data_IF_999073680955
#
_entry.id   IF_999073680955
#
_cell.length_a   1.000
_cell.length_b   1.000
_cell.length_c   1.000
_cell.angle_alpha   90.00
_cell.angle_beta   90.00
_cell.angle_gamma   90.00
#
_symmetry.space_group_name_H-M   'P 1'
#
loop_
_entity.id
_entity.type
_entity.pdbx_description
1 polymer ?
#
# COMPACT_ATOMS: atom_id res chain seq x y z
N UNK A 1 -7.26 1.13 28.89
CA UNK A 1 -5.96 0.53 27.89
C UNK A 1 -6.42 1.18 26.74
N UNK A 2 -5.14 1.99 26.64
CA UNK A 2 -5.49 3.10 25.08
C UNK A 2 -5.62 2.18 24.09
N UNK A 3 -6.02 2.91 22.95
CA UNK A 3 -6.71 2.65 21.91
C UNK A 3 -5.22 2.62 20.86
N UNK A 4 -4.39 1.63 21.18
CA UNK A 4 -2.99 1.60 20.19
C UNK A 4 -3.76 1.03 18.59
N UNK A 5 -3.86 2.51 18.05
CA UNK A 5 -3.94 2.02 16.43
C UNK A 5 -3.60 0.53 15.65
N UNK A 6 -2.45 0.67 16.25
CA UNK A 6 -1.63 -0.86 15.43
C UNK A 6 -1.25 -2.21 17.30
N UNK A 7 -1.41 -3.08 16.94
CA UNK A 7 -1.40 -4.53 17.90
C UNK A 7 -0.15 -4.38 17.75
N UNK A 8 1.66 -4.00 17.14
CA UNK A 8 3.07 -4.44 17.04
C UNK A 8 3.38 -2.48 16.99
N UNK A 9 4.41 -2.75 17.77
CA UNK A 9 5.27 -1.87 17.14
C UNK A 9 5.43 -1.98 15.56
N UNK A 10 5.05 -0.10 15.35
CA UNK A 10 5.34 0.46 14.21
C UNK A 10 6.10 -0.18 13.04
N UNK A 11 7.60 -0.01 13.92
CA UNK A 11 9.04 -0.56 12.82
C UNK A 11 8.68 -2.02 12.38
N UNK A 12 8.02 -3.03 13.38
CA UNK A 12 7.78 -4.14 13.44
C UNK A 12 6.76 -4.59 12.10
N UNK A 13 5.38 -3.42 11.69
CA UNK A 13 4.71 -4.05 11.23
C UNK A 13 5.52 -3.32 10.06
N UNK A 14 6.20 -2.21 9.63
CA UNK A 14 6.90 -1.71 8.76
C UNK A 14 8.12 -2.57 8.00
N UNK A 15 8.41 -3.54 8.46
CA UNK A 15 9.40 -4.57 8.36
C UNK A 15 8.85 -5.79 8.01
N UNK A 16 8.15 -5.85 8.54
CA UNK A 16 6.78 -7.47 7.80
C UNK A 16 6.08 -6.86 7.02
N UNK A 17 5.82 -5.81 5.97
CA UNK A 17 4.90 -5.32 5.06
C UNK A 17 6.16 -5.69 4.33
N UNK A 18 5.07 -6.34 2.90
CA UNK A 18 5.63 -6.85 1.77
C UNK A 18 4.86 -6.23 0.61
N UNK A 19 5.28 -6.68 -0.81
CA UNK A 19 3.92 -6.82 -1.98
C UNK A 19 3.60 -8.60 -2.34
N UNK A 20 2.40 -8.24 -1.53
CA UNK A 20 1.52 -9.83 -1.40
C UNK A 20 0.74 -9.92 -3.03
N UNK A 21 1.07 -11.33 -3.55
CA UNK A 21 0.75 -11.16 -4.86
C UNK A 21 -0.57 -12.68 -5.15
N UNK A 22 -0.21 -13.34 -4.13
CA UNK A 22 -0.74 -14.43 -4.27
C UNK A 22 -1.68 -14.46 -2.68
N UNK A 23 -2.64 -14.67 -2.69
CA UNK A 23 -3.79 -14.95 -1.76
C UNK A 23 -4.42 -16.08 -1.38
N UNK A 24 -4.91 -16.94 -0.52
CA UNK A 24 -5.63 -18.16 0.21
C UNK A 24 -6.89 -17.13 -0.56
N UNK A 25 -7.69 -18.34 -0.79
CA UNK A 25 -8.93 -17.52 -1.49
C UNK A 25 -10.00 -17.34 -0.75
N UNK A 26 -9.81 -16.96 0.37
CA UNK A 26 -10.73 -16.52 2.12
C UNK A 26 -11.14 -15.39 1.61
N UNK A 27 -12.27 -15.01 2.37
CA UNK A 27 -13.08 -13.45 2.38
C UNK A 27 -12.80 -12.96 3.17
N UNK A 28 -12.47 -11.65 3.62
CA UNK A 28 -12.39 -11.18 4.82
C UNK A 28 -13.67 -11.45 5.80
N UNK A 29 -13.17 -11.80 7.63
CA UNK A 29 -14.30 -11.82 8.02
C UNK A 29 -15.19 -10.46 8.41
N UNK A 30 -16.05 -10.63 8.70
CA UNK A 30 -17.14 -9.46 9.37
C UNK A 30 -16.34 -8.42 10.13
N UNK A 31 -15.64 -9.12 11.16
CA UNK A 31 -14.98 -7.93 11.82
C UNK A 31 -13.77 -7.51 11.50
N UNK A 32 -12.85 -8.12 10.56
CA UNK A 32 -12.03 -7.74 9.81
C UNK A 32 -12.31 -6.49 8.87
N UNK A 33 -13.40 -6.76 8.13
CA UNK A 33 -14.18 -5.42 6.90
C UNK A 33 -14.07 -4.20 7.70
N UNK A 34 -15.18 -4.24 8.61
CA UNK A 34 -15.59 -3.26 9.96
C UNK A 34 -14.51 -2.43 10.30
N UNK A 35 -13.50 -3.22 10.73
CA UNK A 35 -12.27 -2.36 11.58
C UNK A 35 -11.34 -1.48 9.74
N UNK A 36 -11.62 -2.02 9.21
CA UNK A 36 -10.91 -1.69 7.70
C UNK A 36 -11.55 -0.25 7.31
N UNK A 37 -12.77 -0.42 7.32
CA UNK A 37 -14.34 0.44 7.12
C UNK A 37 -13.84 1.09 8.17
N UNK A 38 -14.07 1.40 8.87
CA UNK A 38 -13.64 2.29 10.53
C UNK A 38 -12.17 2.85 10.31
N UNK A 39 -11.12 2.36 10.39
CA UNK A 39 -10.03 3.08 9.88
C UNK A 39 -10.04 3.87 8.73
N UNK A 40 -11.01 3.66 7.71
CA UNK A 40 -10.82 4.28 6.48
C UNK A 40 -11.75 5.86 6.60
N UNK A 41 -12.49 5.72 7.76
CA UNK A 41 -13.64 6.45 8.21
C UNK A 41 -12.66 7.71 8.86
N UNK A 42 -11.70 7.23 9.58
CA UNK A 42 -10.61 7.96 10.73
C UNK A 42 -9.62 8.29 10.25
N UNK A 43 -9.06 7.96 8.99
CA UNK A 43 -7.67 7.97 8.29
C UNK A 43 -7.72 9.01 7.82
N UNK A 44 -6.46 10.80 8.08
CA UNK A 44 -6.67 11.82 7.45
C UNK A 44 -5.31 12.08 7.26
N UNK A 45 -4.98 12.99 6.18
CA UNK A 45 -3.69 13.31 5.89
C UNK A 45 -3.40 15.08 6.31
N UNK A 46 -2.05 15.01 6.61
CA UNK A 46 -1.71 16.63 6.41
C UNK A 46 -2.23 17.73 5.69
N UNK A 47 -2.59 16.92 4.56
CA UNK A 47 -2.46 18.05 3.32
C UNK A 47 -3.69 19.05 2.94
N UNK A 48 -4.47 18.29 4.27
CA UNK A 48 -6.04 18.72 3.97
C UNK A 48 -6.87 18.25 2.55
N UNK A 49 -6.83 17.25 2.14
CA UNK A 49 -7.56 16.79 1.37
C UNK A 49 -8.17 15.64 1.53
N UNK A 50 -9.58 15.66 0.62
CA UNK A 50 -10.42 14.79 1.17
C UNK A 50 -10.27 13.75 -0.29
N UNK A 51 -9.91 12.62 0.40
CA UNK A 51 -9.61 11.35 -0.30
C UNK A 51 -10.84 10.12 0.03
N UNK A 52 -11.22 9.83 -1.13
CA UNK A 52 -12.40 8.46 -0.97
C UNK A 52 -11.65 7.06 -1.54
N UNK A 53 -11.61 6.58 -0.42
CA UNK A 53 -11.18 4.96 0.07
C UNK A 53 -12.54 4.29 0.11
N UNK A 54 -12.04 2.86 -1.06
CA UNK A 54 -13.35 1.86 -0.87
C UNK A 54 -12.59 0.49 -0.20
N UNK A 55 -13.18 -0.28 0.74
CA UNK A 55 -13.30 -1.29 0.36
C UNK A 55 -13.90 -2.21 -0.60
N UNK A 56 -13.26 -3.02 -1.56
CA UNK A 56 -14.50 -3.69 -2.23
C UNK A 56 -13.81 -5.25 -1.90
N UNK A 57 -15.46 -5.86 -1.63
CA UNK A 57 -15.60 -7.26 -1.52
C UNK A 57 -16.14 -7.75 -2.90
N UNK A 58 -15.07 -8.72 -3.42
CA UNK A 58 -15.93 -9.17 -4.94
C UNK A 58 -16.67 -10.07 -4.38
N UNK A 59 -17.08 -10.84 -3.45
CA UNK A 59 -18.23 -11.55 -3.52
C UNK A 59 -19.40 -11.02 -3.37
N UNK A 60 -19.87 -9.53 -3.42
CA UNK A 60 -20.93 -8.76 -2.98
C UNK A 60 -21.13 -8.06 -4.57
N UNK A 61 -19.99 -7.96 -5.64
CA UNK A 61 -20.60 -7.79 -6.83
C UNK A 61 -20.91 -8.74 -7.80
N UNK A 62 -22.28 -7.70 -8.75
CA UNK A 62 -22.84 -8.51 -9.70
C UNK A 62 -21.58 -9.58 -10.60
N UNK A 63 -22.45 -10.91 -10.83
CA UNK A 63 -21.10 -11.24 -11.85
C UNK A 63 -20.85 -10.99 -13.04
N UNK A 64 -21.39 -9.65 -13.64
CA UNK A 64 -21.12 -9.12 -14.55
C UNK A 64 -20.16 -7.81 -14.33
N UNK A 65 -19.56 -7.81 -12.99
CA UNK A 65 -18.32 -6.87 -12.66
C UNK A 65 -17.26 -7.92 -12.06
N UNK A 66 -15.95 -7.96 -13.71
CA UNK A 66 -15.01 -8.67 -12.99
C UNK A 66 -13.91 -7.93 -12.95
N UNK A 67 -13.31 -8.23 -11.81
CA UNK A 67 -12.08 -6.76 -11.40
C UNK A 67 -11.06 -7.68 -11.72
N UNK A 68 -10.15 -7.33 -12.78
CA UNK A 68 -8.85 -8.43 -13.60
C UNK A 68 -8.05 -7.21 -13.05
N UNK A 69 -6.63 -8.09 -12.66
CA UNK A 69 -5.44 -7.74 -12.33
C UNK A 69 -4.69 -8.33 -13.63
N UNK A 70 -5.02 -9.23 -14.69
CA UNK A 70 -4.05 -9.34 -15.65
C UNK A 70 -3.37 -10.49 -15.21
N UNK A 71 -3.70 -11.28 -14.38
CA UNK A 71 -3.06 -12.28 -13.91
C UNK A 71 -1.45 -12.40 -12.91
N UNK A 72 -1.81 -10.49 -12.41
CA UNK A 72 -0.70 -10.01 -11.39
C UNK A 72 -1.12 -10.45 -10.17
N UNK A 73 -1.98 -10.63 -9.76
CA UNK A 73 -2.87 -10.95 -8.56
C UNK A 73 -3.94 -12.07 -8.75
N UNK A 74 -3.25 -13.57 -7.53
CA UNK A 74 -3.89 -14.95 -7.43
C UNK A 74 -4.65 -14.95 -6.57
N UNK A 75 -6.01 -15.18 -6.11
CA UNK A 75 -6.41 -15.68 -5.04
C UNK A 75 -6.99 -14.30 -4.12
N UNK A 76 -7.08 -13.17 -4.68
CA UNK A 76 -7.54 -11.98 -3.59
C UNK A 76 -8.94 -12.57 -3.83
N UNK A 77 -9.51 -11.92 -2.96
CA UNK A 77 -11.29 -11.68 -2.73
C UNK A 77 -11.96 -10.09 -2.28
N UNK A 78 -10.76 -9.76 -1.91
CA UNK A 78 -11.01 -8.10 -1.63
C UNK A 78 -10.16 -7.22 -1.99
N UNK A 79 -9.97 -5.94 -2.19
CA UNK A 79 -9.56 -4.91 -2.96
C UNK A 79 -10.22 -3.52 -2.49
N UNK A 80 -8.87 -2.62 -2.13
CA UNK A 80 -8.62 -0.76 -1.49
C UNK A 80 -8.92 -0.71 -2.75
N UNK A 81 -9.87 0.82 -3.56
CA UNK A 81 -9.41 1.75 -4.58
C UNK A 81 -9.55 2.49 -3.75
N UNK A 82 -8.52 4.16 -4.01
CA UNK A 82 -8.49 5.30 -3.23
C UNK A 82 -8.36 6.71 -5.29
N UNK A 83 -9.48 7.51 -4.44
CA UNK A 83 -9.91 8.08 -5.24
C UNK A 83 -9.57 9.48 -5.01
N UNK A 84 -9.26 10.64 -5.47
CA UNK A 84 -8.58 12.15 -5.14
C UNK A 84 -9.15 13.00 -6.35
N UNK A 85 -9.78 13.85 -6.62
CA UNK A 85 -9.86 15.18 -6.95
C UNK A 85 -8.50 15.52 -7.56
N UNK A 86 -8.46 16.42 -8.56
CA UNK A 86 -7.08 17.26 -8.95
C UNK A 86 -6.52 17.96 -7.98
N UNK A 87 -5.63 18.52 -8.14
CA UNK A 87 -5.13 19.71 -7.04
C UNK A 87 -3.62 19.60 -6.56
N UNK A 88 -3.51 20.49 -6.37
CA UNK A 88 -1.68 20.12 -5.99
C UNK A 88 -1.77 19.37 -4.61
N UNK A 89 -0.46 18.57 -4.47
CA UNK A 89 -0.50 17.60 -3.24
C UNK A 89 -1.46 16.56 -3.15
N UNK A 90 -2.17 16.59 -4.11
CA UNK A 90 -3.27 15.54 -3.84
C UNK A 90 -2.46 13.46 -4.05
N UNK A 91 -1.60 13.72 -4.31
CA UNK A 91 -0.92 12.38 -4.86
C UNK A 91 -0.15 12.18 -4.05
N UNK A 92 0.50 13.62 -3.07
CA UNK A 92 0.94 13.40 -1.64
C UNK A 92 -0.11 12.71 -0.38
N UNK A 93 -1.03 13.30 -0.92
CA UNK A 93 -1.90 13.05 0.25
C UNK A 93 -2.67 11.73 -0.19
N UNK A 94 -3.01 10.66 -1.20
CA UNK A 94 -3.11 9.93 -1.58
C UNK A 94 -1.76 8.51 -0.59
N UNK A 95 -0.53 9.32 -1.44
CA UNK A 95 0.51 8.35 -0.64
C UNK A 95 0.09 8.20 0.66
N UNK A 96 0.40 8.49 1.97
CA UNK A 96 0.29 8.68 2.37
C UNK A 96 -0.97 8.41 3.35
N UNK A 97 -2.20 8.24 3.09
CA UNK A 97 -3.45 7.91 3.59
C UNK A 97 -3.29 6.31 3.04
N UNK A 98 -2.76 6.16 1.77
CA UNK A 98 -2.89 4.76 1.49
C UNK A 98 -1.94 3.75 2.01
N UNK A 99 -0.30 4.24 2.49
CA UNK A 99 0.06 3.28 3.42
C UNK A 99 -0.04 3.45 4.42
N UNK A 100 -0.83 4.41 5.18
CA UNK A 100 -1.11 3.98 6.31
C UNK A 100 -1.89 3.03 6.13
N UNK A 101 -3.10 2.67 5.79
CA UNK A 101 -4.40 1.92 5.75
C UNK A 101 -3.07 0.31 5.04
N UNK A 102 -2.47 0.71 4.13
CA UNK A 102 -0.98 -0.95 4.40
C UNK A 102 -0.66 -1.32 5.20
N UNK A 103 0.03 -0.31 6.05
CA UNK A 103 0.60 -0.75 7.04
C UNK A 103 -0.74 -1.09 8.30
N UNK A 104 -1.66 -0.70 8.08
CA UNK A 104 -2.90 -0.85 9.56
C UNK A 104 -3.63 -2.16 9.11
N UNK A 105 -3.31 -2.56 7.67
CA UNK A 105 -3.83 -3.83 7.05
C UNK A 105 -2.72 -5.02 7.44
N UNK A 106 -1.57 -4.51 7.81
CA UNK A 106 -0.32 -5.50 8.13
C UNK A 106 -0.29 -5.86 8.94
N UNK A 107 -0.84 -4.49 9.97
CA UNK A 107 -1.44 -5.20 11.81
C UNK A 107 -1.72 -6.26 11.68
N UNK A 108 -3.36 -6.06 10.59
CA UNK A 108 -4.01 -7.18 11.07
C UNK A 108 -3.41 -8.45 9.96
N UNK A 109 -2.14 -8.72 9.99
CA UNK A 109 -1.90 -10.20 9.48
C UNK A 109 -2.41 -10.25 7.81
N UNK A 110 -3.20 -9.18 7.14
CA UNK A 110 -3.21 -8.93 5.89
C UNK A 110 -1.91 -8.74 4.29
N UNK A 111 -2.20 -9.37 3.69
CA UNK A 111 -0.89 -8.96 2.65
C UNK A 111 -2.12 -7.67 1.76
N UNK A 112 -0.83 -6.59 1.24
CA UNK A 112 -1.33 -5.84 0.27
C UNK A 112 -0.22 -6.08 -0.74
N UNK A 113 -0.61 -5.17 -2.17
CA UNK A 113 0.24 -4.47 -3.24
C UNK A 113 -0.32 -3.62 -3.66
N UNK A 114 0.56 -2.21 -3.63
CA UNK A 114 0.34 -1.40 -4.42
C UNK A 114 -0.31 -1.80 -6.07
N UNK A 115 -0.92 -1.65 -6.61
CA UNK A 115 -0.90 -1.78 -8.10
C UNK A 115 -1.45 -0.31 -8.88
N UNK A 116 -0.53 0.36 -9.93
CA UNK A 116 -0.99 1.83 -10.34
C UNK A 116 -0.97 1.57 -11.97
N UNK A 117 -0.60 0.15 -12.51
CA UNK A 117 -0.39 -0.27 -13.94
C UNK A 117 -1.08 -1.13 -14.75
N UNK A 118 -1.57 -2.46 -14.03
CA UNK A 118 -2.08 -3.77 -14.09
C UNK A 118 -3.00 -3.55 -13.68
N UNK A 119 -4.14 -3.63 -14.26
CA UNK A 119 -5.76 -3.46 -13.58
C UNK A 119 -6.54 -3.13 -14.22
N UNK A 120 -7.74 -3.79 -13.95
CA UNK A 120 -8.80 -3.40 -15.46
C UNK A 120 -8.99 -1.78 -15.15
N UNK A 121 -8.79 -0.88 -14.96
CA UNK A 121 -9.26 0.42 -14.67
C UNK A 121 -10.07 0.83 -14.50
N UNK A 122 -11.19 0.75 -15.78
CA UNK A 122 -12.54 0.66 -16.68
C UNK A 122 -13.68 0.01 -15.65
N UNK A 123 -13.13 -1.02 -15.00
CA UNK A 123 -14.37 -1.95 -14.58
C UNK A 123 -14.12 -1.22 -12.74
N UNK A 124 -12.97 -1.22 -12.33
CA UNK A 124 -13.05 -0.70 -10.90
C UNK A 124 -13.11 0.76 -10.84
N UNK A 125 -12.67 1.72 -11.91
CA UNK A 125 -13.94 2.89 -11.99
C UNK A 125 -15.19 2.71 -11.54
N UNK A 126 -15.52 1.67 -12.45
CA UNK A 126 -17.31 1.46 -12.01
C UNK A 126 -17.83 1.27 -10.55
N UNK A 127 -16.99 0.33 -10.11
CA UNK A 127 -17.28 -0.45 -8.69
C UNK A 127 -16.98 1.10 -7.78
N UNK A 128 -15.74 1.66 -7.93
CA UNK A 128 -15.76 2.91 -7.28
C UNK A 128 -16.64 4.06 -7.32
N UNK A 129 -17.73 3.62 -8.26
CA UNK A 129 -18.58 4.94 -8.52
C UNK A 129 -18.02 6.36 -8.87
N UNK A 130 -16.57 6.29 -10.01
CA UNK A 130 -16.19 7.37 -10.30
C UNK A 130 -16.91 8.77 -10.34
N UNK A 131 -16.46 9.98 -9.91
CA UNK A 131 -17.10 10.90 -9.93
C UNK A 131 -16.62 11.84 -10.80
N UNK A 132 -17.06 12.97 -11.89
CA UNK A 132 -16.68 13.78 -12.50
C UNK A 132 -15.29 14.46 -11.58
N UNK A 133 -14.23 14.80 -12.66
CA UNK A 133 -13.01 15.25 -11.62
C UNK A 133 -12.09 14.51 -10.55
N UNK A 134 -12.42 13.46 -10.42
CA UNK A 134 -11.75 12.36 -9.89
C UNK A 134 -11.33 11.53 -10.71
N UNK A 135 -9.71 11.40 -10.03
CA UNK A 135 -8.27 10.32 -11.11
C UNK A 135 -8.26 9.19 -9.65
N UNK A 136 -8.49 7.95 -10.36
CA UNK A 136 -8.12 6.75 -9.86
C UNK A 136 -7.18 5.74 -10.38
N UNK A 137 -5.99 6.40 -9.72
CA UNK A 137 -4.53 5.97 -10.33
C UNK A 137 -4.12 4.49 -9.70
N UNK A 138 -4.60 4.18 -8.54
CA UNK A 138 -4.24 3.04 -7.66
C UNK A 138 -5.10 2.08 -7.10
N UNK A 139 -5.12 0.74 -7.69
CA UNK A 139 -5.60 0.04 -6.40
C UNK A 139 -4.97 -0.73 -5.51
N UNK A 140 -5.42 -1.93 -4.14
CA UNK A 140 -4.36 -2.76 -3.43
C UNK A 140 -5.48 -3.83 -3.59
N UNK A 141 -4.79 -5.23 -3.96
CA UNK A 141 -5.71 -6.52 -3.25
C UNK A 141 -5.43 -6.58 -1.72
N UNK A 142 -6.56 -7.34 -1.06
CA UNK A 142 -5.74 -7.19 0.38
C UNK A 142 -6.77 -8.22 1.03
N UNK A 143 -5.75 -9.05 1.40
CA UNK A 143 -6.20 -10.38 2.07
C UNK A 143 -5.20 -11.40 2.72
N UNK A 144 -5.65 -12.71 3.48
CA UNK A 144 -4.65 -13.43 3.90
C UNK A 144 -3.46 -14.05 2.70
N UNK A 145 -2.86 -14.11 3.66
CA UNK A 145 -1.08 -14.54 1.88
C UNK A 145 -1.03 -15.95 1.77
N UNK A 146 -0.92 -15.91 0.75
CA UNK A 146 -1.29 -17.78 0.38
C UNK A 146 -0.14 -18.14 0.33
N UNK A 147 -0.24 -19.59 0.49
CA UNK A 147 1.39 -20.08 0.56
C UNK A 147 2.22 -20.16 -0.87
N UNK A 148 3.72 -19.35 -0.27
CA UNK A 148 4.42 -19.65 -1.35
C UNK A 148 4.72 -19.94 -2.64
N UNK A 149 4.33 -21.06 -2.50
CA UNK A 149 4.60 -21.80 -3.71
C UNK A 149 4.55 -21.46 -5.07
N UNK A 150 3.73 -20.42 -5.32
CA UNK A 150 3.69 -19.32 -6.59
C UNK A 150 4.92 -19.15 -6.90
N UNK A 151 5.38 -20.05 -8.18
CA UNK A 151 7.12 -19.51 -8.74
C UNK A 151 6.72 -18.16 -9.76
N UNK A 152 5.79 -17.87 -9.54
CA UNK A 152 5.47 -16.15 -10.61
C UNK A 152 5.36 -15.16 -9.29
N UNK A 153 5.28 -15.20 -7.96
CA UNK A 153 5.46 -14.27 -7.22
C UNK A 153 7.25 -14.16 -6.75
N UNK A 154 7.74 -15.53 -6.48
CA UNK A 154 9.08 -15.30 -6.25
C UNK A 154 10.13 -14.85 -7.61
N UNK A 155 9.46 -14.93 -8.92
CA UNK A 155 9.51 -14.28 -10.19
C UNK A 155 9.73 -12.78 -10.17
N UNK A 156 8.11 -12.54 -9.95
CA UNK A 156 7.94 -11.03 -9.66
C UNK A 156 8.75 -9.98 -8.69
N UNK A 157 8.69 -10.39 -7.60
CA UNK A 157 9.71 -10.21 -6.49
C UNK A 157 10.66 -9.85 -6.87
N UNK A 158 11.54 -10.85 -7.64
CA UNK A 158 12.68 -10.80 -8.19
C UNK A 158 12.86 -9.77 -9.37
N UNK A 159 12.07 -9.54 -10.59
CA UNK A 159 12.28 -9.30 -11.47
C UNK A 159 11.91 -7.51 -11.10
N UNK A 160 11.01 -7.21 -10.30
CA UNK A 160 10.98 -6.09 -9.54
C UNK A 160 11.47 -5.67 -8.57
N UNK A 161 12.74 -6.28 -8.24
CA UNK A 161 13.65 -6.41 -6.77
C UNK A 161 12.96 -5.71 -6.44
N UNK A 162 11.32 -5.92 -5.46
CA UNK A 162 10.69 -5.48 -4.73
C UNK A 162 11.25 -5.32 -3.41
N UNK A 163 11.81 -6.03 -2.96
CA UNK A 163 12.60 -6.15 -1.74
C UNK A 163 13.86 -5.88 -1.52
N UNK A 164 14.64 -5.55 -2.74
CA UNK A 164 15.76 -4.73 -2.29
C UNK A 164 15.77 -3.18 -2.00
N UNK A 165 16.64 -2.64 -1.43
CA UNK A 165 16.42 -1.64 -0.72
C UNK A 165 17.88 -0.87 -0.86
N UNK A 166 18.47 0.40 -1.69
CA UNK A 166 19.55 1.12 -1.87
C UNK A 166 20.02 1.25 0.07
N UNK A 167 21.44 1.05 -0.22
CA UNK A 167 21.82 1.85 1.32
C UNK A 167 21.45 2.95 1.78
N UNK A 168 21.42 2.88 2.94
CA UNK A 168 20.89 4.03 3.70
C UNK A 168 21.77 5.58 3.09
N UNK A 169 22.90 5.55 3.49
CA UNK A 169 24.09 6.25 2.58
C UNK A 169 23.82 7.10 1.29
N UNK A 170 23.08 6.39 0.44
CA UNK A 170 22.76 6.25 -1.19
C UNK A 170 21.62 6.95 -0.85
N UNK A 171 20.55 7.46 0.20
CA UNK A 171 19.45 7.92 0.06
C UNK A 171 19.30 8.88 1.27
N UNK A 172 20.30 9.43 2.00
CA UNK A 172 19.60 10.49 3.01
C UNK A 172 20.93 11.64 2.99
N UNK A 173 20.59 12.74 3.33
CA UNK A 173 22.17 13.65 3.07
C UNK A 173 21.85 14.71 4.37
N UNK A 174 23.09 15.04 4.58
CA UNK A 174 23.36 16.18 5.66
C UNK A 174 23.80 17.02 5.08
N UNK A 175 22.83 18.71 4.75
CA UNK A 175 23.11 19.46 4.72
C UNK A 175 22.90 20.54 3.49
N UNK A 176 23.62 18.78 2.48
CA UNK A 176 23.24 18.94 0.83
C UNK A 176 23.64 17.60 0.00
N UNK A 177 22.68 17.54 -0.95
CA UNK A 177 23.21 16.55 -1.99
C UNK A 177 23.81 15.41 -1.95
N UNK A 178 25.30 16.01 -1.91
CA UNK A 178 26.43 15.44 -1.94
C UNK A 178 27.06 15.22 -0.66
N UNK A 179 26.57 14.90 0.44
CA UNK A 179 27.37 14.80 1.78
C UNK A 179 25.80 13.56 2.12
N UNK A 180 26.45 12.75 1.88
CA UNK A 180 25.77 11.00 2.35
C UNK A 180 26.07 11.34 4.07
N UNK A 181 24.10 11.16 4.94
CA UNK A 181 24.55 10.85 5.93
C UNK A 181 24.41 9.44 6.46
N UNK A 182 25.58 9.91 7.08
CA UNK A 182 25.94 8.36 7.95
C UNK A 182 24.59 7.61 8.84
N UNK A 183 24.59 6.71 9.48
CA UNK A 183 23.90 6.20 10.63
C UNK A 183 23.87 6.53 11.94
N UNK A 184 25.11 7.01 12.35
CA UNK A 184 25.79 7.73 13.33
C UNK A 184 25.48 9.09 13.45
N UNK A 185 25.78 9.50 12.71
CA UNK A 185 25.32 11.13 12.09
C UNK A 185 23.68 11.35 12.49
N UNK A 186 22.73 10.17 12.06
CA UNK A 186 21.47 10.72 11.60
C UNK A 186 21.03 10.69 13.00
N UNK A 187 21.75 10.21 14.35
CA UNK A 187 21.25 9.96 15.60
C UNK A 187 19.46 9.69 15.89
N UNK A 188 18.82 10.28 16.39
CA UNK A 188 17.36 9.96 16.72
C UNK A 188 16.75 9.81 15.94
N UNK A 189 17.17 10.26 14.71
CA UNK A 189 16.18 10.54 13.35
C UNK A 189 16.79 9.26 12.16
N UNK A 190 17.65 8.12 13.31
CA UNK A 190 18.02 7.08 12.42
C UNK A 190 16.80 5.94 12.20
N UNK A 191 16.15 5.74 12.71
CA UNK A 191 15.02 5.06 12.94
C UNK A 191 13.86 5.26 11.88
N UNK A 192 13.60 6.59 12.30
CA UNK A 192 12.21 6.76 10.98
C UNK A 192 13.17 6.73 9.83
N UNK A 193 14.12 7.04 9.52
CA UNK A 193 14.79 7.29 8.04
C UNK A 193 14.77 6.19 7.65
N UNK A 194 15.34 5.23 8.48
CA UNK A 194 15.19 3.71 8.30
C UNK A 194 13.92 2.90 7.90
N UNK A 195 12.93 3.41 8.90
CA UNK A 195 11.57 3.00 8.36
C UNK A 195 11.64 3.72 6.66
N UNK A 196 11.52 4.47 6.46
CA UNK A 196 10.82 5.53 5.51
C UNK A 196 11.78 4.63 4.08
N UNK A 197 13.00 4.13 4.46
CA UNK A 197 14.03 3.44 3.32
C UNK A 197 13.48 2.26 3.45
N UNK A 198 12.51 1.91 4.02
CA UNK A 198 12.02 0.22 3.91
C UNK A 198 9.89 0.74 3.02
N UNK A 199 10.04 2.04 2.84
CA UNK A 199 8.64 1.71 2.09
C UNK A 199 8.89 1.65 0.91
N UNK A 200 7.15 1.34 0.30
CA UNK A 200 7.11 0.61 -1.06
C UNK A 200 7.89 1.81 -2.53
N UNK A 201 7.29 1.59 -3.32
CA UNK A 201 7.64 2.56 -4.59
C UNK A 201 7.08 2.05 -5.78
N UNK A 202 6.74 2.35 -6.82
CA UNK A 202 6.59 2.39 -8.42
C UNK A 202 7.66 1.35 -8.91
N UNK A 203 7.42 0.50 -8.92
CA UNK A 203 8.58 -0.33 -9.94
C UNK A 203 10.22 -0.33 -9.15
N UNK A 204 9.88 -0.15 -7.70
CA UNK A 204 11.14 -0.27 -6.41
C UNK A 204 11.96 0.66 -7.10
N UNK A 205 11.43 2.07 -7.60
CA UNK A 205 12.32 2.99 -8.40
C UNK A 205 12.93 3.75 -6.82
N UNK A 206 12.43 4.00 -6.12
CA UNK A 206 12.66 4.40 -4.76
C UNK A 206 13.35 6.09 -4.89
N UNK A 207 12.62 6.64 -5.59
CA UNK A 207 12.22 7.76 -5.99
C UNK A 207 13.02 9.13 -5.14
N UNK A 208 13.55 8.69 -3.68
CA UNK A 208 13.67 9.75 -2.38
C UNK A 208 15.67 9.70 -2.35
N UNK A 209 16.01 9.09 -3.39
CA UNK A 209 17.64 8.30 -3.16
C UNK A 209 17.97 8.82 -4.95
N UNK A 210 19.08 9.96 -5.01
CA UNK A 210 19.33 10.06 -5.95
C UNK A 210 19.94 9.00 -7.23
#
# INVERSE_FOLDING_TARGET
MGDYIFNKPITEIIKARTSVRTYNSESLSKDISEKIENYIKEIRNPFNKNLRIKLINMDKLDGKQKLGTYGMIKGAKSFIGITHKEGELAEVALGYEFECLVLYATSLGLGTCWMGGTFNKSQFSKVMELEEGEVFPIVSPIGYKGDSRSVFESIVKFTAKSSKRRDFSEGFFKSNFNMALTKEAAGKYYTPLEMFRLAPSAVNKQPWSN
#
